data_IF_202414373549
#
_entry.id   IF_202414373549
#
_cell.length_a   1.000
_cell.length_b   1.000
_cell.length_c   1.000
_cell.angle_alpha   90.00
_cell.angle_beta   90.00
_cell.angle_gamma   90.00
#
_symmetry.space_group_name_H-M   'P 1'
#
loop_
_entity.id
_entity.type
_entity.pdbx_description
1 polymer ?
#
# COMPACT_ATOMS: atom_id res chain seq x y z
N UNK A 1 -3.68 2.26 17.90
CA UNK A 1 -3.20 2.60 16.94
C UNK A 1 -2.96 1.47 15.92
N UNK A 2 -1.90 2.16 14.75
CA UNK A 2 -1.89 0.65 14.23
C UNK A 2 -0.31 0.59 13.32
N UNK A 3 0.08 -0.31 13.91
CA UNK A 3 1.58 -0.20 13.12
C UNK A 3 1.99 -0.41 12.20
N UNK A 4 2.71 0.02 10.92
CA UNK A 4 3.56 0.12 10.16
C UNK A 4 3.35 -1.44 9.48
N UNK A 5 3.62 -2.11 10.62
CA UNK A 5 4.13 -3.96 9.62
C UNK A 5 3.09 -4.76 9.72
N UNK A 6 1.77 -4.02 10.22
CA UNK A 6 0.74 -4.92 10.32
C UNK A 6 0.21 -5.14 8.83
N UNK A 7 1.34 -3.81 7.57
CA UNK A 7 0.61 -4.41 6.43
C UNK A 7 0.98 -5.39 5.50
N UNK A 8 1.78 -6.33 6.55
CA UNK A 8 3.28 -7.43 5.54
C UNK A 8 3.22 -8.10 6.73
N UNK A 9 2.28 -8.81 7.69
CA UNK A 9 2.33 -9.42 8.30
C UNK A 9 1.88 -10.70 8.26
N UNK A 10 0.73 -10.75 6.65
CA UNK A 10 -0.04 -11.89 6.30
C UNK A 10 -0.63 -12.02 6.60
N UNK A 11 -1.69 -11.02 7.18
CA UNK A 11 -3.33 -11.24 7.64
C UNK A 11 -3.75 -10.04 6.82
N UNK A 12 -4.53 -10.76 6.38
CA UNK A 12 -5.18 -9.73 4.91
C UNK A 12 -6.65 -9.15 5.43
N UNK A 13 -7.07 -9.08 6.96
CA UNK A 13 -8.27 -9.01 7.50
C UNK A 13 -8.69 -7.44 7.69
N UNK A 14 -9.34 -6.51 7.00
CA UNK A 14 -9.66 -5.10 7.00
C UNK A 14 -10.20 -4.52 8.16
N UNK A 15 -10.20 -5.54 9.65
CA UNK A 15 -10.57 -4.64 10.33
C UNK A 15 -9.79 -4.18 11.74
N UNK A 16 -10.09 -2.69 11.93
CA UNK A 16 -9.58 -1.90 12.59
C UNK A 16 -9.45 -2.42 13.98
N UNK A 17 -10.23 -2.91 14.21
CA UNK A 17 -10.66 -3.36 16.03
C UNK A 17 -9.99 -4.47 16.04
N UNK A 18 -9.20 -5.57 15.31
CA UNK A 18 -8.95 -6.65 15.80
C UNK A 18 -7.25 -6.59 14.97
N UNK A 19 -6.85 -5.54 15.30
CA UNK A 19 -5.01 -5.07 15.24
C UNK A 19 -4.30 -5.70 14.20
N UNK A 20 -4.94 -5.37 12.84
CA UNK A 20 -4.95 -6.00 11.92
C UNK A 20 -4.44 -5.22 10.53
N UNK A 21 -4.71 -3.91 10.55
CA UNK A 21 -4.62 -3.10 9.60
C UNK A 21 -3.21 -1.82 10.40
N UNK A 22 -2.99 -1.67 9.43
CA UNK A 22 -2.18 -0.04 10.08
C UNK A 22 -2.53 1.29 10.24
N UNK A 23 -2.70 2.38 10.75
CA UNK A 23 -3.14 3.61 10.55
C UNK A 23 -2.14 4.89 11.11
N UNK A 24 -1.92 5.96 10.37
CA UNK A 24 -1.02 7.08 10.41
C UNK A 24 -2.12 7.79 11.08
N UNK A 25 -1.47 8.88 11.44
CA UNK A 25 -2.21 10.22 12.01
C UNK A 25 -2.77 10.59 10.93
N UNK A 26 -3.80 11.65 11.50
CA UNK A 26 -4.22 12.84 10.73
C UNK A 26 -3.64 13.86 9.56
N UNK A 27 -3.00 13.66 8.66
CA UNK A 27 -1.49 13.80 8.00
C UNK A 27 -2.49 14.30 6.32
N UNK A 28 -1.95 15.31 5.48
CA UNK A 28 -1.91 15.46 4.48
C UNK A 28 -0.65 14.69 3.43
N UNK A 29 -0.90 14.01 2.80
CA UNK A 29 0.13 13.12 2.32
C UNK A 29 0.75 12.08 2.76
N UNK A 30 -0.05 11.83 3.68
CA UNK A 30 0.30 10.15 4.70
C UNK A 30 0.67 8.95 3.64
N UNK A 31 1.83 8.78 3.78
CA UNK A 31 2.09 7.47 3.06
C UNK A 31 2.70 6.16 4.10
N UNK A 32 3.16 5.18 3.55
CA UNK A 32 3.57 3.98 3.78
C UNK A 32 4.40 3.76 3.36
N UNK A 33 5.51 2.90 3.52
CA UNK A 33 6.54 2.04 2.39
C UNK A 33 7.07 0.64 3.19
N UNK A 34 7.69 0.13 2.52
CA UNK A 34 8.20 -1.26 2.96
C UNK A 34 9.46 -1.35 2.13
N UNK A 35 10.37 -1.56 2.63
CA UNK A 35 11.89 -1.95 1.92
C UNK A 35 12.14 -3.43 1.83
N UNK A 36 12.57 -3.90 1.14
CA UNK A 36 12.87 -5.56 0.37
C UNK A 36 14.32 -5.96 1.06
N UNK A 37 14.84 -5.07 1.23
CA UNK A 37 16.12 -5.20 1.65
C UNK A 37 17.29 -6.29 0.50
N UNK A 38 16.98 -6.13 -0.94
CA UNK A 38 17.39 -6.39 -1.90
C UNK A 38 16.71 -5.97 -3.05
N UNK A 39 17.61 -6.10 -4.44
CA UNK A 39 16.77 -5.94 -5.86
C UNK A 39 15.47 -7.15 -5.87
N UNK A 40 14.63 -6.66 -6.42
CA UNK A 40 13.31 -7.44 -6.43
C UNK A 40 12.61 -7.00 -8.26
N UNK A 41 12.36 -7.81 -8.38
CA UNK A 41 11.39 -7.28 -9.69
C UNK A 41 9.75 -8.15 -9.36
N UNK A 42 9.13 -6.58 -9.26
CA UNK A 42 7.83 -7.04 -8.64
C UNK A 42 7.03 -6.66 -10.12
N UNK A 43 6.39 -7.81 -9.69
CA UNK A 43 5.10 -8.15 -10.78
C UNK A 43 3.82 -7.72 -10.79
N UNK A 44 3.07 -8.22 -9.31
CA UNK A 44 1.77 -7.64 -8.69
C UNK A 44 2.15 -6.92 -7.07
N UNK A 45 1.51 -6.17 -7.25
CA UNK A 45 1.33 -5.61 -5.38
C UNK A 45 -0.18 -5.99 -5.27
N UNK A 46 -0.42 -6.19 -3.82
CA UNK A 46 -1.97 -6.33 -3.49
C UNK A 46 -1.81 -5.57 -2.53
N UNK A 47 -3.17 -4.75 -2.48
CA UNK A 47 -3.42 -3.74 -1.40
C UNK A 47 -4.80 -4.43 -0.86
N UNK A 48 -4.50 -4.68 0.39
CA UNK A 48 -6.22 -4.98 1.33
C UNK A 48 -6.39 -3.88 1.91
N UNK A 49 -7.51 -3.19 1.73
CA UNK A 49 -8.27 -2.30 2.38
C UNK A 49 -9.08 -2.67 3.56
N UNK A 50 -9.10 -1.39 3.98
CA UNK A 50 -10.28 -1.39 5.46
C UNK A 50 -11.54 -1.72 5.37
N UNK A 51 -12.31 -2.50 6.28
CA UNK A 51 -13.47 -3.05 5.53
C UNK A 51 -14.44 -2.71 6.70
N UNK A 52 -13.98 -2.70 8.08
CA UNK A 52 -15.28 -2.39 9.12
C UNK A 52 -15.38 -0.83 9.05
N UNK A 53 -14.83 0.00 8.68
CA UNK A 53 -15.46 1.41 8.28
C UNK A 53 -14.27 2.42 7.37
N UNK A 54 -14.82 3.92 6.99
CA UNK A 54 -13.83 4.88 6.58
C UNK A 54 -13.06 4.30 5.03
N UNK A 55 -13.54 3.12 4.17
CA UNK A 55 -13.04 2.32 3.62
C UNK A 55 -12.49 3.63 2.24
N UNK A 56 -13.19 4.57 2.32
CA UNK A 56 -13.36 6.26 1.10
C UNK A 56 -11.63 6.47 1.51
N UNK A 57 -11.24 6.27 2.86
CA UNK A 57 -9.96 7.05 3.39
C UNK A 57 -8.27 6.71 2.01
N UNK A 58 -8.70 5.43 1.42
CA UNK A 58 -7.53 5.17 0.84
C UNK A 58 -7.79 5.91 -0.37
N UNK A 59 -8.80 6.38 -1.32
CA UNK A 59 -9.33 6.82 -2.58
C UNK A 59 -8.20 8.17 -2.46
N UNK A 60 -7.83 7.84 -3.79
CA UNK A 60 -6.48 8.96 -4.58
C UNK A 60 -5.21 8.69 -3.89
N UNK A 61 -5.13 7.30 -3.48
CA UNK A 61 -3.64 7.16 -3.62
C UNK A 61 -2.86 6.83 -4.45
N UNK A 62 -1.42 7.02 -4.05
CA UNK A 62 -0.74 6.28 -5.37
C UNK A 62 0.53 5.67 -4.95
N UNK A 63 0.07 3.84 -5.57
CA UNK A 63 1.41 3.04 -5.56
C UNK A 63 2.31 3.53 -6.00
N UNK A 64 3.49 3.34 -5.38
CA UNK A 64 5.35 3.93 -6.38
C UNK A 64 5.60 2.46 -5.88
N UNK A 65 6.78 2.44 -6.94
CA UNK A 65 7.80 1.21 -6.97
C UNK A 65 8.94 2.69 -7.13
N UNK A 66 9.88 2.66 -6.06
CA UNK A 66 10.76 3.23 -6.09
C UNK A 66 12.22 2.26 -6.49
N UNK A 67 13.26 3.06 -6.88
CA UNK A 67 14.52 2.54 -7.24
C UNK A 67 15.54 3.25 -6.43
N UNK A 68 16.15 2.75 -5.14
CA UNK A 68 16.80 3.23 -4.32
C UNK A 68 16.81 3.35 -2.76
N UNK A 69 17.59 3.61 -1.98
CA UNK A 69 16.94 3.70 -1.04
C UNK A 69 16.49 5.10 -0.20
N UNK A 70 15.96 5.17 0.76
CA UNK A 70 15.19 6.54 1.20
C UNK A 70 14.83 7.27 0.16
N UNK A 71 13.75 7.38 -0.20
CA UNK A 71 13.08 7.67 -1.53
C UNK A 71 13.41 8.04 -2.51
N UNK A 72 14.05 6.74 -3.19
CA UNK A 72 15.14 6.83 -4.11
C UNK A 72 13.80 7.19 -5.47
N UNK A 73 14.34 6.90 -6.81
CA UNK A 73 13.41 7.56 -8.05
C UNK A 73 12.09 6.64 -8.01
N UNK A 74 10.81 7.21 -8.16
CA UNK A 74 9.93 6.06 -9.05
C UNK A 74 9.94 5.98 -10.16
N UNK A 75 9.96 4.72 -9.98
CA UNK A 75 10.58 4.05 -11.74
C UNK A 75 9.29 3.32 -12.02
N UNK A 76 8.30 3.11 -11.32
CA UNK A 76 6.34 2.73 -11.89
C UNK A 76 5.97 3.60 -10.63
N UNK A 77 4.63 3.68 -11.49
CA UNK A 77 3.35 3.84 -10.44
C UNK A 77 2.10 3.38 -10.83
N UNK A 78 1.19 3.28 -10.03
CA UNK A 78 -0.35 3.07 -10.38
C UNK A 78 -1.30 3.84 -9.35
N UNK A 79 -1.89 4.28 -10.08
CA UNK A 79 -2.79 5.30 -9.21
C UNK A 79 -4.23 4.54 -8.66
N UNK A 80 -4.62 4.69 -7.28
CA UNK A 80 -6.13 4.29 -6.71
C UNK A 80 -7.27 4.87 -7.51
N UNK A 81 -8.45 4.23 -7.52
CA UNK A 81 -9.34 4.91 -7.97
C UNK A 81 -9.76 6.04 -6.36
N UNK A 82 -10.25 7.55 -7.54
CA UNK A 82 -10.44 8.91 -6.99
C UNK A 82 -11.34 8.39 -5.55
N UNK A 83 -12.25 7.62 -5.82
CA UNK A 83 -13.71 7.57 -5.13
C UNK A 83 -13.40 5.77 -4.64
N UNK A 84 -13.50 5.69 -3.39
CA UNK A 84 -13.44 4.24 -3.32
C UNK A 84 -14.72 4.01 -2.11
N UNK A 85 -16.00 3.33 -2.77
CA UNK A 85 -17.44 3.25 -2.32
C UNK A 85 -17.58 1.87 -1.35
N UNK A 86 -18.05 2.32 -0.55
CA UNK A 86 -18.64 1.71 0.73
C UNK A 86 -18.53 0.06 0.31
N UNK A 87 -19.16 -0.40 -0.78
CA UNK A 87 -19.18 -1.62 -1.24
C UNK A 87 -18.39 -2.27 -2.24
N UNK A 88 -16.41 -1.24 -2.67
CA UNK A 88 -15.76 -1.70 -2.66
C UNK A 88 -15.17 -3.21 -2.86
N UNK A 89 -14.28 -3.54 -3.57
CA UNK A 89 -13.84 -5.09 -3.26
C UNK A 89 -12.41 -4.64 -2.54
N UNK A 90 -12.09 -5.54 -1.62
CA UNK A 90 -11.63 -5.43 0.08
C UNK A 90 -9.83 -5.36 -0.78
N UNK A 91 -9.79 -6.04 -1.86
CA UNK A 91 -8.68 -5.79 -2.35
C UNK A 91 -8.12 -5.05 -3.88
N UNK A 92 -7.49 -4.72 -3.53
CA UNK A 92 -6.78 -3.93 -5.38
C UNK A 92 -5.35 -4.86 -5.86
N UNK A 93 -5.55 -5.70 -6.93
CA UNK A 93 -4.14 -5.94 -7.61
C UNK A 93 -3.73 -4.90 -8.73
N UNK A 94 -2.43 -4.69 -8.92
CA UNK A 94 -1.38 -3.63 -9.44
C UNK A 94 -0.69 -4.38 -10.06
N UNK A 95 -0.90 -4.50 -11.25
CA UNK A 95 0.22 -5.03 -12.25
C UNK A 95 1.42 -4.21 -12.48
N UNK A 96 2.97 -4.26 -12.41
CA UNK A 96 3.71 -3.55 -12.30
C UNK A 96 4.65 -4.33 -13.45
N UNK A 97 4.26 -5.38 -14.05
CA UNK A 97 4.70 -6.06 -15.41
C UNK A 97 6.50 -6.61 -15.45
N UNK A 98 6.51 -7.06 -13.68
CA UNK A 98 8.27 -7.50 -13.53
C UNK A 98 8.85 -5.64 -13.70
N UNK A 99 8.62 -4.96 -12.89
CA UNK A 99 9.46 -3.92 -12.98
C UNK A 99 10.60 -4.42 -11.88
N UNK A 100 12.16 -3.60 -12.01
CA UNK A 100 12.65 -3.89 -10.73
C UNK A 100 12.54 -2.39 -10.18
N UNK A 101 12.75 -2.35 -8.65
CA UNK A 101 13.41 -1.87 -7.92
C UNK A 101 14.80 -2.06 -7.33
N UNK A 102 15.97 -1.49 -7.85
CA UNK A 102 17.42 -1.77 -7.42
C UNK A 102 17.57 -0.90 -6.14
N UNK A 103 18.46 -1.99 -5.42
CA UNK A 103 18.88 -1.16 -4.04
C UNK A 103 20.81 -0.87 -4.09
N UNK A 104 20.28 0.46 -5.15
CA UNK A 104 21.70 1.23 -4.95
C UNK A 104 22.68 1.81 -3.67
#
# INVERSE_FOLDING_TARGET
>A
GGLAERAVDGITVGIGGWNTITHTNWDIGSWWSVWFGTDAVVNKVYVWNRIDCCRDRIGGVRVELLDGINAGNVVASRDFPATVLWNSLPMYAFDFEGKVGQTI
#
